data_IF_887513047185
#
_entry.id   IF_887513047185
#
_cell.length_a   1.000
_cell.length_b   1.000
_cell.length_c   1.000
_cell.angle_alpha   90.00
_cell.angle_beta   90.00
_cell.angle_gamma   90.00
#
_symmetry.space_group_name_H-M   'P 1'
#
loop_
_entity.id
_entity.type
_entity.pdbx_description
1 polymer ?
#
# COMPACT_ATOMS: atom_id res chain seq x y z
N UNK A 1 0.11 -13.00 -8.11
CA UNK A 1 0.55 -12.62 -6.90
C UNK A 1 -0.72 -11.03 -6.82
N UNK A 2 -0.98 -10.64 -7.52
CA UNK A 2 -1.81 -9.24 -6.75
C UNK A 2 -3.53 -9.99 -6.21
N UNK A 3 -3.82 -10.84 -7.47
CA UNK A 3 -5.33 -11.73 -6.66
C UNK A 3 -5.50 -12.39 -5.61
N UNK A 4 -4.07 -13.20 -5.21
CA UNK A 4 -3.61 -13.59 -4.25
C UNK A 4 -3.38 -12.02 -2.90
N UNK A 5 -3.11 -11.30 -3.08
CA UNK A 5 -3.12 -10.28 -1.86
C UNK A 5 -4.25 -10.13 -1.37
N UNK A 6 -5.11 -9.15 -2.70
CA UNK A 6 -6.86 -9.31 -2.58
C UNK A 6 -7.20 -10.12 -1.42
N UNK A 7 -7.42 -11.83 -2.23
CA UNK A 7 -8.03 -12.78 -1.32
C UNK A 7 -7.68 -12.47 0.18
N UNK A 8 -6.36 -12.32 0.17
CA UNK A 8 -5.62 -12.46 1.64
C UNK A 8 -6.26 -10.90 2.20
N UNK A 9 -6.56 -10.04 1.74
CA UNK A 9 -7.12 -8.68 2.28
C UNK A 9 -8.68 -8.65 2.80
N UNK A 10 -9.50 -9.46 1.86
CA UNK A 10 -10.52 -9.93 2.50
C UNK A 10 -10.73 -11.12 3.40
N UNK A 11 -9.97 -11.64 3.27
CA UNK A 11 -10.00 -12.58 4.78
C UNK A 11 -9.83 -12.08 5.94
N UNK A 12 -9.01 -11.29 6.06
CA UNK A 12 -8.65 -9.89 7.52
C UNK A 12 -9.81 -8.97 7.18
N UNK A 13 -10.79 -9.23 6.25
CA UNK A 13 -11.98 -8.11 6.52
C UNK A 13 -11.67 -6.48 5.82
N UNK A 14 -10.70 -6.71 5.16
CA UNK A 14 -10.45 -5.53 4.30
C UNK A 14 -11.08 -5.36 2.93
N UNK A 15 -11.42 -4.09 2.64
CA UNK A 15 -12.06 -4.16 1.04
C UNK A 15 -10.91 -3.39 0.37
N UNK A 16 -10.64 -3.83 -1.10
CA UNK A 16 -9.48 -3.12 -1.80
C UNK A 16 -9.79 -3.24 -3.16
N UNK A 17 -9.75 -2.03 -3.26
CA UNK A 17 -10.09 -1.62 -4.88
C UNK A 17 -8.86 -1.47 -5.70
N UNK A 18 -8.74 -2.19 -6.83
CA UNK A 18 -8.00 -2.65 -7.89
C UNK A 18 -8.51 -2.18 -9.58
N UNK A 19 -7.81 -1.32 -10.31
CA UNK A 19 -8.07 -0.64 -11.45
C UNK A 19 -8.71 -1.65 -12.29
N UNK A 20 -7.87 -2.53 -12.45
CA UNK A 20 -8.28 -3.28 -13.70
C UNK A 20 -8.98 -4.68 -12.93
N UNK A 21 -9.23 -5.08 -11.68
CA UNK A 21 -10.38 -5.92 -11.62
C UNK A 21 -12.06 -5.29 -11.48
N UNK A 22 -11.85 -4.14 -11.25
CA UNK A 22 -13.18 -3.02 -10.58
C UNK A 22 -13.50 -2.07 -12.13
N UNK A 23 -12.89 -1.74 -12.76
CA UNK A 23 -12.70 -0.62 -13.51
C UNK A 23 -12.31 -1.06 -14.92
N UNK A 24 -12.39 -2.69 -15.45
CA UNK A 24 -11.87 -3.01 -16.48
C UNK A 24 -11.72 -1.99 -17.97
N UNK A 25 -12.59 -1.44 -17.93
CA UNK A 25 -12.54 -0.64 -18.84
C UNK A 25 -11.87 0.71 -19.29
N UNK A 26 -10.96 0.78 -18.11
CA UNK A 26 -10.26 1.87 -17.80
C UNK A 26 -9.27 1.52 -18.48
N UNK A 27 -8.41 2.41 -19.68
CA UNK A 27 -7.53 3.05 -20.18
C UNK A 27 -6.42 3.46 -19.45
N UNK A 28 -5.02 3.03 -18.95
CA UNK A 28 -4.35 2.74 -18.44
C UNK A 28 -3.12 3.22 -19.41
N UNK A 29 -3.28 2.91 -20.34
CA UNK A 29 -1.72 3.14 -21.45
C UNK A 29 -1.87 4.68 -22.13
N UNK A 30 -2.99 5.62 -22.49
CA UNK A 30 -2.48 6.88 -22.29
C UNK A 30 -3.60 7.42 -20.47
N UNK A 31 -2.34 8.39 -20.89
CA UNK A 31 -2.80 9.44 -19.57
C UNK A 31 -3.68 10.50 -20.12
N UNK A 32 -5.10 10.55 -19.89
CA UNK A 32 -5.94 11.29 -19.92
C UNK A 32 -7.15 11.45 -18.78
N UNK A 33 -7.63 12.65 -19.15
CA UNK A 33 -8.61 13.60 -17.93
C UNK A 33 -10.20 12.56 -17.16
N UNK A 34 -10.17 11.88 -18.73
CA UNK A 34 -11.65 10.56 -18.25
C UNK A 34 -10.94 9.82 -16.89
N UNK A 35 -9.73 9.37 -17.02
CA UNK A 35 -8.96 7.97 -16.23
C UNK A 35 -8.37 8.80 -14.60
N UNK A 36 -8.09 9.78 -15.01
CA UNK A 36 -7.63 10.62 -14.12
C UNK A 36 -8.36 10.80 -12.85
N UNK A 37 -9.91 11.53 -13.73
CA UNK A 37 -10.84 11.61 -12.73
C UNK A 37 -11.61 10.24 -12.14
N UNK A 38 -11.69 9.64 -13.00
CA UNK A 38 -12.26 8.18 -11.89
C UNK A 38 -10.98 7.47 -10.63
N UNK A 39 -9.80 7.53 -11.15
CA UNK A 39 -8.82 7.26 -10.14
C UNK A 39 -9.04 8.57 -9.05
N UNK A 40 -9.35 9.33 -9.54
CA UNK A 40 -9.61 10.67 -8.09
C UNK A 40 -10.79 10.21 -7.32
N UNK A 41 -11.69 9.83 -7.52
CA UNK A 41 -13.23 9.28 -7.24
C UNK A 41 -12.60 8.42 -6.27
N UNK A 42 -12.25 7.13 -6.96
CA UNK A 42 -11.52 5.96 -6.38
C UNK A 42 -10.98 5.86 -4.91
N UNK A 43 -9.97 7.02 -5.02
CA UNK A 43 -8.51 7.87 -4.18
C UNK A 43 -9.28 8.30 -3.26
N UNK A 44 -10.59 8.99 -3.85
CA UNK A 44 -10.98 9.56 -2.24
C UNK A 44 -12.04 9.11 -1.17
N UNK A 45 -12.63 8.09 -2.14
CA UNK A 45 -13.37 6.72 -1.03
C UNK A 45 -12.47 5.59 -0.57
N UNK A 46 -11.25 5.78 -0.65
CA UNK A 46 -10.41 5.05 -0.22
C UNK A 46 -9.60 5.38 1.19
N UNK A 47 -9.49 4.49 2.25
CA UNK A 47 -8.78 5.11 3.58
C UNK A 47 -7.36 5.40 3.33
N UNK A 48 -6.59 4.19 2.87
CA UNK A 48 -4.97 4.57 2.51
C UNK A 48 -4.64 4.00 1.26
N UNK A 49 -4.08 3.93 0.92
CA UNK A 49 -3.01 3.83 -0.49
C UNK A 49 -2.10 2.76 -0.64
N UNK A 50 -1.74 1.63 -0.47
CA UNK A 50 -0.74 0.71 -0.73
C UNK A 50 0.09 0.89 -2.22
N UNK A 51 0.69 0.99 -2.25
CA UNK A 51 2.03 1.26 -3.58
C UNK A 51 2.70 -0.23 -3.79
N UNK A 52 2.27 -0.87 -4.13
CA UNK A 52 2.91 -2.03 -4.80
C UNK A 52 4.28 -2.10 -5.70
N UNK A 53 5.94 -2.78 -5.23
CA UNK A 53 6.62 -2.57 -6.20
C UNK A 53 7.09 -3.47 -6.25
N UNK A 54 6.98 -3.23 -7.78
CA UNK A 54 7.63 -4.62 -8.44
C UNK A 54 8.70 -4.18 -9.12
N UNK A 55 9.71 -5.09 -10.08
CA UNK A 55 10.67 -4.85 -10.78
C UNK A 55 10.36 -4.09 -12.08
N UNK A 56 8.91 -3.70 -12.41
CA UNK A 56 8.51 -3.20 -13.51
C UNK A 56 7.52 -2.02 -13.15
N UNK A 57 7.62 -1.28 -11.98
CA UNK A 57 6.74 -0.43 -11.50
C UNK A 57 7.89 0.84 -12.19
N UNK A 58 8.71 0.98 -12.18
CA UNK A 58 9.37 1.96 -12.90
C UNK A 58 8.76 2.65 -13.92
N UNK A 59 7.86 1.92 -14.60
CA UNK A 59 7.93 2.03 -16.26
C UNK A 59 6.41 2.76 -16.23
N UNK A 60 5.52 2.65 -14.73
CA UNK A 60 4.19 3.31 -14.81
C UNK A 60 4.03 5.08 -14.43
N UNK A 61 3.23 5.52 -15.54
CA UNK A 61 2.78 6.79 -15.35
C UNK A 61 2.16 7.23 -14.25
N UNK A 62 1.20 6.42 -14.28
CA UNK A 62 -0.22 6.58 -13.32
C UNK A 62 -0.08 6.52 -11.74
N UNK A 63 1.59 5.94 -11.42
CA UNK A 63 1.33 5.03 -10.18
C UNK A 63 2.38 5.86 -9.42
N UNK A 64 3.12 6.81 -9.75
CA UNK A 64 3.79 7.73 -9.02
C UNK A 64 2.83 9.65 -9.07
N UNK A 65 1.69 9.50 -9.75
CA UNK A 65 1.41 10.44 -9.85
C UNK A 65 -0.20 10.00 -8.92
N UNK A 66 -0.60 8.78 -8.55
CA UNK A 66 -1.52 8.11 -7.73
C UNK A 66 -1.27 8.59 -6.13
N UNK A 67 -0.03 7.69 -5.95
CA UNK A 67 0.84 8.24 -4.62
C UNK A 67 1.09 9.31 -4.51
N UNK A 68 1.29 10.75 -5.01
CA UNK A 68 1.49 11.62 -4.69
C UNK A 68 0.10 12.71 -4.31
N UNK A 69 -0.63 12.03 -5.32
CA UNK A 69 -2.23 12.90 -5.09
C UNK A 69 -2.68 12.33 -4.29
N UNK A 70 -2.47 10.94 -3.56
CA UNK A 70 -3.54 10.29 -2.49
C UNK A 70 -2.25 11.06 -1.13
N UNK A 71 -1.46 10.84 -1.24
CA UNK A 71 -0.62 11.30 -0.31
C UNK A 71 -0.99 12.83 0.54
N UNK A 72 -1.14 13.43 -0.74
CA UNK A 72 -1.28 15.51 -0.46
C UNK A 72 -2.95 14.92 -0.07
N UNK A 73 -4.07 14.13 -0.40
CA UNK A 73 -5.36 14.45 -0.37
C UNK A 73 -5.52 13.15 1.19
N UNK A 74 -5.02 12.57 1.65
CA UNK A 74 -4.85 11.70 2.80
C UNK A 74 -3.79 12.10 3.86
N UNK A 75 -3.26 12.96 3.81
CA UNK A 75 -1.86 13.37 4.62
C UNK A 75 -1.59 11.87 5.15
N UNK A 76 -0.55 11.41 4.42
CA UNK A 76 0.30 10.58 4.32
C UNK A 76 -0.17 8.84 5.05
N UNK A 77 -1.18 8.75 4.32
CA UNK A 77 -2.54 7.48 4.21
C UNK A 77 -1.85 6.37 3.38
N UNK A 78 -0.28 6.85 2.61
CA UNK A 78 -0.08 5.47 2.09
C UNK A 78 0.97 4.90 2.51
N UNK A 79 1.58 3.82 1.93
CA UNK A 79 2.33 2.27 2.25
C UNK A 79 2.73 1.97 1.36
N UNK A 80 3.90 1.46 1.52
CA UNK A 80 4.57 0.54 0.37
C UNK A 80 4.68 -0.90 0.62
N UNK A 81 3.97 -1.65 -0.01
CA UNK A 81 4.16 -3.17 -0.49
C UNK A 81 5.03 -3.28 -1.02
N UNK A 82 6.19 -4.48 -0.66
CA UNK A 82 7.09 -4.69 -1.52
C UNK A 82 6.68 -6.49 -1.89
N UNK A 83 6.37 -6.66 -3.03
CA UNK A 83 6.24 -7.97 -3.98
C UNK A 83 7.08 -8.81 -3.88
N UNK A 84 8.42 -8.05 -3.55
CA UNK A 84 9.70 -8.73 -3.61
C UNK A 84 10.27 -9.30 -2.72
N UNK A 85 11.45 -9.93 -2.62
CA UNK A 85 12.29 -10.94 -1.54
C UNK A 85 12.58 -9.77 -0.95
N UNK A 86 13.92 -8.91 -1.41
CA UNK A 86 14.49 -7.92 -1.07
C UNK A 86 13.69 -6.10 -0.82
N UNK A 87 13.80 -5.99 0.13
CA UNK A 87 13.91 -4.21 0.46
C UNK A 87 14.95 -3.67 -0.10
N UNK A 88 15.41 -3.22 -1.39
CA UNK A 88 15.96 -2.88 -2.40
C UNK A 88 15.77 -1.05 -2.27
N UNK A 89 16.83 -0.66 -2.66
CA UNK A 89 16.91 0.95 -2.89
C UNK A 89 15.78 1.20 -3.88
N UNK A 90 15.30 2.46 -3.93
CA UNK A 90 14.41 2.40 -4.66
C UNK A 90 15.26 3.41 -6.04
N UNK A 91 16.27 3.22 -6.55
CA UNK A 91 16.74 3.32 -7.90
C UNK A 91 15.97 4.33 -8.46
N UNK A 92 15.56 5.47 -8.51
CA UNK A 92 15.17 6.33 -10.03
C UNK A 92 13.36 6.85 -8.88
N UNK A 93 13.28 6.01 -7.84
CA UNK A 93 12.24 6.47 -6.84
C UNK A 93 12.30 6.81 -5.31
N UNK A 94 13.64 7.51 -5.27
CA UNK A 94 14.23 7.48 -4.02
C UNK A 94 12.88 7.59 -2.73
N UNK A 95 11.69 8.49 -3.31
CA UNK A 95 10.59 8.98 -2.36
C UNK A 95 10.03 8.32 -1.85
N UNK A 96 9.66 6.90 -2.70
CA UNK A 96 9.78 5.84 -1.94
C UNK A 96 10.04 5.41 -0.37
N UNK A 97 11.32 5.91 -0.11
CA UNK A 97 11.76 5.87 1.38
C UNK A 97 11.00 6.60 2.29
N UNK A 98 10.46 7.83 1.52
CA UNK A 98 9.55 8.52 3.04
C UNK A 98 8.22 8.00 3.42
N UNK A 99 7.79 6.55 2.83
CA UNK A 99 6.78 6.12 3.24
C UNK A 99 6.97 4.48 4.04
N UNK A 100 6.33 4.54 4.95
CA UNK A 100 6.46 3.38 6.17
C UNK A 100 5.84 1.73 4.95
N UNK A 101 6.46 0.30 5.46
CA UNK A 101 5.98 -0.49 4.45
C UNK A 101 4.56 -1.72 5.05
N UNK A 102 3.95 -2.01 4.26
CA UNK A 102 2.79 -3.06 5.13
C UNK A 102 2.95 -3.91 5.03
N UNK A 103 3.25 -4.50 5.68
CA UNK A 103 3.49 -6.35 5.81
C UNK A 103 2.89 -7.10 6.53
N UNK A 104 2.54 -8.52 6.40
CA UNK A 104 1.64 -9.80 6.07
C UNK A 104 2.58 -10.37 7.78
N UNK A 105 2.49 -10.30 8.49
CA UNK A 105 3.55 -11.03 9.85
C UNK A 105 3.16 -11.25 10.93
N UNK A 106 3.81 -11.91 11.71
CA UNK A 106 3.82 -12.29 12.81
C UNK A 106 4.24 -11.69 13.98
N UNK A 107 4.25 -11.81 15.54
CA UNK A 107 4.87 -10.68 15.95
C UNK A 107 5.91 -11.81 16.93
N UNK A 108 7.18 -11.29 17.28
CA UNK A 108 8.16 -12.36 17.66
C UNK A 108 7.34 -12.56 19.55
N UNK A 109 7.16 -13.86 19.69
CA UNK A 109 6.90 -15.06 21.20
C UNK A 109 5.85 -14.53 21.18
N UNK A 110 4.99 -14.17 20.19
CA UNK A 110 3.09 -14.01 20.61
C UNK A 110 2.50 -15.27 19.22
N UNK A 111 1.96 -15.81 20.31
CA UNK A 111 1.42 -16.94 18.96
C UNK A 111 -0.14 -16.57 18.69
N UNK A 112 -0.27 -15.12 17.77
CA UNK A 112 -1.38 -15.02 17.45
C UNK A 112 -1.96 -14.82 16.34
N UNK A 113 -1.30 -15.48 15.13
CA UNK A 113 -1.43 -15.67 13.95
C UNK A 113 -0.61 -14.35 13.08
N UNK A 114 -0.49 -14.46 11.83
CA UNK A 114 -0.21 -13.14 11.03
C UNK A 114 -1.34 -12.27 10.68
N UNK A 115 -1.20 -10.93 10.78
CA UNK A 115 -1.90 -10.10 10.62
C UNK A 115 -1.22 -8.74 9.70
N UNK A 116 -1.90 -8.60 8.87
CA UNK A 116 -1.16 -6.91 8.83
C UNK A 116 -0.93 -5.68 9.43
N UNK A 117 0.78 -5.06 9.30
CA UNK A 117 1.27 -4.41 10.33
C UNK A 117 1.44 -3.15 8.78
N UNK A 118 1.27 -2.05 9.29
CA UNK A 118 2.39 -0.51 9.08
C UNK A 118 3.45 -0.27 9.96
N UNK A 119 4.63 -0.45 9.35
CA UNK A 119 6.28 -0.68 9.97
C UNK A 119 7.14 -0.07 9.42
N UNK A 120 7.74 0.38 10.05
CA UNK A 120 9.47 1.04 9.97
C UNK A 120 9.85 -0.03 8.79
N UNK A 121 11.17 0.24 8.40
CA UNK A 121 11.89 -0.38 7.34
C UNK A 121 12.64 -1.39 8.04
N UNK A 122 13.17 -1.33 9.63
CA UNK A 122 14.04 -2.55 10.95
C UNK A 122 12.69 -3.52 10.83
N UNK A 123 11.64 -3.06 10.89
CA UNK A 123 10.32 -4.05 11.24
C UNK A 123 10.87 -4.20 12.64
N UNK A 124 10.98 -2.69 13.35
CA UNK A 124 11.18 -2.52 14.88
C UNK A 124 9.59 -1.59 15.67
N UNK A 125 9.38 -1.00 14.65
CA UNK A 125 8.36 -0.22 14.94
C UNK A 125 7.28 -0.46 14.04
N UNK A 126 6.29 -0.89 14.69
CA UNK A 126 4.83 -0.97 14.04
C UNK A 126 3.20 -1.06 14.31
N UNK A 127 2.22 -0.73 14.02
CA UNK A 127 0.68 -0.38 13.92
C UNK A 127 -0.07 -1.29 13.38
N UNK A 128 -1.13 -1.97 13.68
CA UNK A 128 -2.02 -2.66 12.84
C UNK A 128 -2.34 -1.93 11.84
N UNK A 129 -2.74 -2.83 10.36
CA UNK A 129 -3.26 -1.65 9.67
C UNK A 129 -4.88 -1.36 9.89
N UNK A 130 -5.38 -2.25 10.21
CA UNK A 130 -6.86 -1.88 10.86
C UNK A 130 -7.26 -0.32 11.68
N UNK A 131 -6.09 -0.07 12.64
CA UNK A 131 -5.83 1.01 13.35
C UNK A 131 -5.48 2.30 13.08
N UNK A 132 -4.31 2.18 12.06
CA UNK A 132 -3.64 3.02 11.26
C UNK A 132 -4.44 3.75 10.45
N UNK A 133 -5.25 2.95 9.72
CA UNK A 133 -6.39 3.49 8.93
C UNK A 133 -7.67 4.17 8.81
N UNK A 134 -7.48 3.77 10.63
CA UNK A 134 -8.75 4.38 11.57
C UNK A 134 -8.13 6.02 12.15
N UNK A 135 -6.76 6.13 12.16
CA UNK A 135 -6.31 7.37 12.59
C UNK A 135 -5.57 7.37 14.27
N UNK A 136 -5.43 5.96 14.17
CA UNK A 136 -4.20 5.84 15.44
C UNK A 136 -3.03 6.10 15.25
N UNK A 137 -2.29 6.57 15.82
CA UNK A 137 -1.18 7.37 15.37
C UNK A 137 0.58 6.47 15.92
N UNK A 138 -0.17 5.94 17.42
CA UNK A 138 0.96 4.91 17.96
C UNK A 138 1.06 3.38 17.43
N UNK A 139 2.62 4.29 17.24
CA UNK A 139 3.39 2.70 16.78
C UNK A 139 3.75 1.95 18.01
N UNK A 140 4.01 0.78 18.38
CA UNK A 140 4.70 -0.26 19.32
C UNK A 140 6.36 -0.48 19.31
N UNK A 141 6.31 -0.85 20.18
CA UNK A 141 8.19 -1.60 19.80
C UNK A 141 7.87 -3.26 19.87
N UNK A 142 8.61 -3.62 19.23
CA UNK A 142 8.50 -5.02 18.96
C UNK A 142 9.79 -5.47 17.55
N UNK A 143 9.22 -6.99 17.35
CA UNK A 143 9.63 -7.81 15.99
C UNK A 143 8.77 -8.50 15.44
N UNK A 144 8.77 -7.83 14.10
CA UNK A 144 7.52 -8.32 12.83
C UNK A 144 8.65 -9.75 12.93
N UNK A 145 7.70 -10.67 12.05
CA UNK A 145 8.81 -12.14 12.00
C UNK A 145 7.88 -12.61 10.70
#
# INVERSE_FOLDING_TARGET
QVLALVKLFNKHHFSVYVDWIEDKQLDRKDVNVKTANLLRERMKQSKCLSYLTTKNITNSKWCPWELGYFDGLKQSKCCILPIMEYRTKFDGQEYLGLYSYLEYASLAGIDRGCDFYICNQSRTEFIKLRDWINGYTKFYQGILV
#
